data_IF_718975146627
#
_entry.id   IF_718975146627
#
_cell.length_a   1.000
_cell.length_b   1.000
_cell.length_c   1.000
_cell.angle_alpha   90.00
_cell.angle_beta   90.00
_cell.angle_gamma   90.00
#
_symmetry.space_group_name_H-M   'P 1'
#
loop_
_entity.id
_entity.type
_entity.pdbx_description
1 polymer ?
#
# COMPACT_ATOMS: atom_id res chain seq x y z
N UNK A 1 22.93 4.99 3.83
CA UNK A 1 22.38 3.64 4.19
C UNK A 1 23.09 2.82 5.13
N UNK A 2 22.60 2.83 6.60
CA UNK A 2 23.54 2.41 7.78
C UNK A 2 23.19 1.11 7.18
N UNK A 3 24.03 0.23 7.36
CA UNK A 3 23.95 -1.92 7.88
C UNK A 3 23.23 -1.71 9.25
N UNK A 4 21.94 -2.33 9.00
CA UNK A 4 21.78 -2.51 10.64
C UNK A 4 22.29 -3.90 10.53
N UNK A 5 22.96 -3.87 11.97
CA UNK A 5 23.78 -5.63 12.44
C UNK A 5 22.81 -5.88 13.10
N UNK A 6 22.94 -7.65 12.85
CA UNK A 6 21.99 -8.31 14.03
C UNK A 6 21.55 -8.41 14.63
N UNK A 7 22.10 -6.93 15.88
CA UNK A 7 22.68 -7.30 17.01
C UNK A 7 21.50 -5.91 17.57
N UNK A 8 20.60 -5.23 16.79
CA UNK A 8 19.95 -4.03 16.58
C UNK A 8 18.88 -4.39 17.90
N UNK A 9 18.47 -3.97 18.66
CA UNK A 9 16.77 -4.51 19.51
C UNK A 9 15.69 -4.41 18.37
N UNK A 10 15.09 -5.01 18.12
CA UNK A 10 13.89 -4.76 17.38
C UNK A 10 13.24 -3.57 17.18
N UNK A 11 13.43 -2.96 16.38
CA UNK A 11 12.61 -1.20 16.67
C UNK A 11 10.97 -1.25 17.46
N UNK A 12 11.41 -0.42 18.21
CA UNK A 12 10.38 0.15 19.04
C UNK A 12 8.70 0.05 18.17
N UNK A 13 7.93 -0.34 18.54
CA UNK A 13 6.62 -0.10 17.83
C UNK A 13 5.96 1.46 18.31
N UNK A 14 5.99 2.14 17.57
CA UNK A 14 5.26 3.35 18.24
C UNK A 14 4.45 3.52 18.47
N UNK A 15 3.95 4.16 19.71
CA UNK A 15 1.97 4.02 20.10
C UNK A 15 1.11 4.62 19.00
N UNK A 16 1.67 5.91 18.60
CA UNK A 16 1.15 6.46 17.66
C UNK A 16 0.56 5.89 16.46
N UNK A 17 1.94 4.72 15.92
CA UNK A 17 1.36 4.18 14.80
C UNK A 17 0.19 3.15 14.96
N UNK A 18 0.80 2.74 16.14
CA UNK A 18 -0.49 1.42 16.73
C UNK A 18 -2.21 1.99 16.96
N UNK A 19 -2.18 3.02 17.24
CA UNK A 19 -3.33 4.19 17.87
C UNK A 19 -4.27 4.41 16.20
N UNK A 20 -2.96 4.87 15.11
CA UNK A 20 -3.59 4.71 13.79
C UNK A 20 -3.94 3.53 13.42
N UNK A 21 -3.68 2.72 13.41
CA UNK A 21 -4.10 1.34 13.26
C UNK A 21 -5.51 1.16 13.60
N UNK A 22 -5.51 1.16 15.08
CA UNK A 22 -6.71 0.93 15.70
C UNK A 22 -7.90 1.74 15.31
N UNK A 23 -7.60 2.84 14.64
CA UNK A 23 -8.74 3.77 14.39
C UNK A 23 -9.01 3.01 12.83
N UNK A 24 -8.13 2.85 12.30
CA UNK A 24 -8.52 2.58 10.96
C UNK A 24 -9.44 1.82 10.91
N UNK A 25 -9.20 -0.04 11.67
CA UNK A 25 -9.50 -1.16 11.81
C UNK A 25 -11.21 -0.91 12.64
N UNK A 26 -10.93 0.17 13.36
CA UNK A 26 -12.51 0.73 14.22
C UNK A 26 -13.26 1.35 13.28
N UNK A 27 -13.04 2.02 12.31
CA UNK A 27 -13.58 2.87 10.82
C UNK A 27 -14.17 1.68 10.35
N UNK A 28 -13.92 0.20 10.00
CA UNK A 28 -13.89 -0.63 9.30
C UNK A 28 -13.14 -0.98 8.09
N UNK A 29 -11.56 -0.61 8.28
CA UNK A 29 -10.98 -1.17 7.35
C UNK A 29 -10.03 -2.25 7.59
N UNK A 30 -9.83 -3.17 6.42
CA UNK A 30 -9.39 -4.15 7.41
C UNK A 30 -8.06 -3.98 7.23
N UNK A 31 -7.07 -4.68 7.90
CA UNK A 31 -5.59 -4.43 8.06
C UNK A 31 -5.24 -5.67 7.52
N UNK A 32 -3.79 -5.62 6.81
CA UNK A 32 -2.88 -6.39 6.12
C UNK A 32 -1.32 -6.19 7.10
N UNK A 33 -0.70 -6.89 6.06
CA UNK A 33 0.89 -7.70 6.76
C UNK A 33 1.45 -6.62 5.08
N UNK A 34 2.28 -5.92 5.98
CA UNK A 34 3.15 -5.35 4.83
C UNK A 34 4.79 -5.15 5.02
N UNK A 35 5.10 -6.11 5.78
CA UNK A 35 6.66 -6.44 6.72
C UNK A 35 6.79 -5.21 8.20
N UNK A 36 7.69 -4.98 8.50
CA UNK A 36 7.88 -4.39 9.72
C UNK A 36 8.62 -2.94 9.42
N UNK A 37 9.62 -3.47 8.86
CA UNK A 37 10.98 -2.42 8.47
C UNK A 37 10.67 -2.05 6.36
N UNK A 38 9.77 -2.34 6.20
CA UNK A 38 9.68 -2.15 4.95
C UNK A 38 10.81 -2.81 3.81
N UNK A 39 11.58 -3.61 4.44
CA UNK A 39 12.67 -4.28 3.44
C UNK A 39 12.22 -4.25 2.38
N UNK A 40 13.57 -4.36 1.10
CA UNK A 40 13.46 -4.62 -0.04
C UNK A 40 13.84 -6.10 0.10
N UNK A 41 12.93 -7.17 -0.59
CA UNK A 41 13.34 -8.24 -0.76
C UNK A 41 14.45 -8.58 -1.79
N UNK A 42 14.62 -8.09 -2.37
CA UNK A 42 16.11 -8.34 -3.59
C UNK A 42 17.14 -7.29 -2.98
N UNK A 43 17.36 -6.43 -1.98
CA UNK A 43 18.67 -6.27 -1.15
C UNK A 43 18.86 -7.11 0.06
N UNK A 44 17.90 -7.50 0.72
CA UNK A 44 18.15 -8.48 1.83
C UNK A 44 18.16 -9.76 1.62
N UNK A 45 17.78 -10.56 0.67
CA UNK A 45 17.05 -12.36 0.82
C UNK A 45 16.20 -12.70 1.51
N UNK A 46 15.75 -13.62 0.65
CA UNK A 46 14.14 -14.17 1.44
C UNK A 46 14.41 -14.36 2.74
N UNK A 47 15.49 -15.05 3.90
CA UNK A 47 15.21 -15.13 5.15
C UNK A 47 15.52 -13.97 5.74
N UNK A 48 15.93 -12.78 5.62
CA UNK A 48 16.14 -11.55 6.39
C UNK A 48 14.31 -10.84 5.84
N UNK A 49 14.10 -10.96 4.82
CA UNK A 49 12.66 -10.85 4.79
C UNK A 49 11.16 -11.51 5.02
N UNK A 50 11.35 -13.07 5.33
CA UNK A 50 10.92 -13.36 5.91
C UNK A 50 10.50 -13.25 7.93
N UNK A 51 11.87 -12.98 7.95
CA UNK A 51 11.85 -12.51 9.46
C UNK A 51 11.19 -10.87 9.76
N UNK A 52 11.19 -9.99 8.95
CA UNK A 52 10.66 -8.90 8.81
C UNK A 52 8.93 -9.10 8.77
N UNK A 53 8.67 -9.98 8.10
CA UNK A 53 7.17 -10.22 7.69
C UNK A 53 6.48 -10.66 9.37
N UNK A 54 7.48 -11.47 9.73
CA UNK A 54 6.88 -11.90 10.75
C UNK A 54 6.93 -10.73 12.40
N UNK A 55 7.97 -10.09 12.09
CA UNK A 55 8.26 -8.95 12.97
C UNK A 55 6.81 -8.04 12.77
N UNK A 56 6.03 -7.63 11.67
CA UNK A 56 5.05 -7.58 11.66
C UNK A 56 3.94 -8.03 12.12
N UNK A 57 3.98 -9.04 12.38
CA UNK A 57 2.79 -9.62 13.08
C UNK A 57 2.53 -9.67 14.32
N UNK A 58 3.73 -9.08 14.83
CA UNK A 58 4.03 -8.95 16.28
C UNK A 58 3.18 -8.08 17.05
N UNK A 59 2.80 -6.90 16.21
CA UNK A 59 1.62 -5.39 16.22
C UNK A 59 0.86 -6.57 16.03
N UNK A 60 0.03 -6.60 14.45
CA UNK A 60 -0.59 -6.69 13.45
C UNK A 60 -1.66 -7.52 14.58
N UNK A 61 -1.15 -9.14 14.66
CA UNK A 61 -2.03 -10.22 15.07
C UNK A 61 -2.55 -9.76 16.79
N UNK A 62 -2.14 -8.98 17.38
CA UNK A 62 -3.07 -8.73 18.93
C UNK A 62 -3.70 -7.32 18.57
N UNK A 63 -3.43 -7.08 17.38
CA UNK A 63 -4.78 -5.91 17.26
C UNK A 63 -5.83 -6.23 16.12
N UNK A 64 -5.70 -7.33 15.85
CA UNK A 64 -6.96 -7.93 15.21
C UNK A 64 -7.49 -8.72 16.33
N UNK A 65 -6.93 -9.82 16.77
CA UNK A 65 -7.14 -10.70 18.01
C UNK A 65 -7.91 -9.82 18.82
N UNK A 66 -7.84 -8.35 19.10
CA UNK A 66 -8.99 -7.73 20.19
C UNK A 66 -10.34 -7.99 19.56
N UNK A 67 -10.71 -8.33 18.13
CA UNK A 67 -12.03 -7.70 17.28
C UNK A 67 -12.13 -9.48 16.87
N UNK A 68 -11.44 -10.46 17.42
CA UNK A 68 -11.73 -12.00 16.75
C UNK A 68 -11.46 -12.18 15.53
N UNK A 69 -10.56 -11.24 15.04
CA UNK A 69 -10.17 -11.33 13.53
C UNK A 69 -8.56 -11.62 13.68
N UNK A 70 -7.97 -12.52 12.00
CA UNK A 70 -6.86 -12.60 12.23
C UNK A 70 -6.43 -11.92 10.88
N UNK A 71 -5.22 -11.94 10.57
CA UNK A 71 -4.52 -10.96 9.67
C UNK A 71 -4.27 -11.92 7.82
N UNK A 72 -4.85 -12.17 7.02
CA UNK A 72 -5.39 -12.64 5.80
C UNK A 72 -4.41 -11.76 4.60
N UNK A 73 -4.19 -10.69 4.36
CA UNK A 73 -3.66 -10.20 3.54
C UNK A 73 -2.51 -9.11 3.61
N UNK A 74 -1.19 -9.88 2.61
CA UNK A 74 -0.15 -9.91 2.59
C UNK A 74 0.05 -8.60 1.01
N UNK A 75 0.53 -7.44 1.06
CA UNK A 75 1.23 -6.88 0.24
C UNK A 75 2.80 -6.73 0.59
N UNK A 76 3.57 -7.06 -0.67
CA UNK A 76 4.86 -6.92 -1.04
C UNK A 76 5.10 -5.20 -0.36
N UNK A 77 6.04 -4.99 -0.04
CA UNK A 77 7.07 -4.30 -0.40
C UNK A 77 7.93 -3.99 -1.94
N UNK A 78 7.55 -2.25 -2.38
CA UNK A 78 8.02 -1.95 -4.03
C UNK A 78 7.23 -3.10 -4.64
N UNK A 79 6.15 -3.86 -4.10
CA UNK A 79 5.81 -4.63 -5.18
C UNK A 79 6.56 -5.94 -5.73
N UNK A 80 7.77 -6.63 -5.48
CA UNK A 80 8.89 -7.57 -4.97
C UNK A 80 8.45 -8.56 -4.23
N UNK A 81 7.97 -9.78 -5.86
CA UNK A 81 7.47 -10.98 -4.92
C UNK A 81 8.94 -12.08 -5.04
N UNK A 82 9.79 -11.74 -6.28
CA UNK A 82 11.12 -12.12 -6.30
C UNK A 82 11.59 -12.10 -7.40
N UNK A 83 13.33 -12.11 -7.38
CA UNK A 83 13.73 -12.41 -8.86
C UNK A 83 13.47 -13.37 -9.47
N UNK A 84 13.76 -14.61 -8.80
CA UNK A 84 13.31 -15.52 -9.69
C UNK A 84 12.43 -16.24 -9.52
N UNK A 85 11.76 -17.68 -10.55
CA UNK A 85 10.89 -18.55 -10.09
C UNK A 85 10.82 -18.98 -8.75
N UNK A 86 11.50 -19.31 -8.47
CA UNK A 86 12.23 -20.01 -6.94
C UNK A 86 12.06 -19.14 -5.86
N UNK A 87 12.70 -18.11 -5.70
CA UNK A 87 12.11 -17.72 -4.97
C UNK A 87 10.92 -16.61 -4.68
N UNK A 88 10.37 -16.85 -5.48
CA UNK A 88 8.99 -16.66 -5.52
C UNK A 88 8.24 -18.08 -5.06
N UNK A 89 8.39 -18.91 -5.46
CA UNK A 89 7.33 -19.75 -4.68
C UNK A 89 7.79 -20.53 -3.72
N UNK A 90 9.12 -20.19 -3.03
CA UNK A 90 9.53 -20.35 -1.80
C UNK A 90 8.20 -19.00 -0.66
N UNK A 91 8.47 -17.77 -1.26
CA UNK A 91 7.86 -16.99 -0.52
C UNK A 91 6.79 -16.93 -0.67
N UNK A 92 5.79 -17.17 -1.81
CA UNK A 92 4.33 -17.56 -2.15
C UNK A 92 3.89 -18.79 -0.45
N UNK A 93 5.01 -19.70 -0.52
CA UNK A 93 4.37 -21.13 0.37
C UNK A 93 4.81 -20.68 1.68
N UNK A 94 5.86 -20.02 2.12
CA UNK A 94 5.49 -19.29 3.45
C UNK A 94 4.63 -18.25 3.59
N UNK A 95 3.77 -17.40 2.74
CA UNK A 95 2.77 -16.89 3.35
C UNK A 95 1.80 -17.65 3.15
N UNK A 96 1.67 -18.76 2.42
CA UNK A 96 0.38 -19.44 2.29
C UNK A 96 0.99 -20.29 3.85
N UNK A 97 1.72 -20.75 3.84
CA UNK A 97 1.97 -21.52 5.63
C UNK A 97 1.27 -20.54 6.75
N UNK A 98 2.19 -19.08 6.88
CA UNK A 98 1.29 -18.13 7.36
C UNK A 98 -0.34 -17.57 7.77
N UNK A 99 -1.03 -18.24 6.34
CA UNK A 99 -2.22 -17.93 6.59
C UNK A 99 -2.50 -16.62 5.54
N UNK A 100 -1.18 -16.46 5.30
CA UNK A 100 -1.40 -14.90 3.80
C UNK A 100 -2.04 -15.01 2.65
N UNK A 101 -2.57 -14.35 2.07
CA UNK A 101 -3.02 -14.11 0.93
C UNK A 101 -2.52 -13.16 0.28
N UNK A 102 -1.98 -13.12 -1.09
CA UNK A 102 -0.73 -11.58 -1.20
C UNK A 102 -2.36 -10.93 -1.84
N UNK A 103 -2.46 -9.65 -1.83
CA UNK A 103 -3.23 -8.45 -2.04
C UNK A 103 -2.21 -8.04 -3.11
N UNK A 104 -3.05 -7.83 -4.24
CA UNK A 104 -2.77 -7.75 -5.57
C UNK A 104 -3.27 -6.08 -6.21
N UNK A 105 -1.89 -5.34 -6.26
CA UNK A 105 -1.73 -4.13 -7.56
C UNK A 105 -2.88 -4.09 -8.80
N UNK A 106 -3.19 -3.79 -9.51
CA UNK A 106 -3.63 -3.40 -10.49
C UNK A 106 -3.78 -2.12 -10.86
N UNK A 107 -3.59 -1.01 -10.61
CA UNK A 107 -3.52 0.10 -10.61
C UNK A 107 -1.94 1.13 -9.81
N UNK A 108 -1.26 0.60 -10.51
CA UNK A 108 -0.11 1.36 -9.74
C UNK A 108 0.41 2.76 -10.33
N UNK A 109 0.93 3.51 -9.59
CA UNK A 109 1.23 4.51 -10.21
C UNK A 109 2.68 5.37 -9.13
N UNK A 110 2.92 6.61 -9.57
CA UNK A 110 4.22 7.40 -8.70
C UNK A 110 3.83 8.16 -8.41
N UNK A 111 3.16 8.10 -7.36
CA UNK A 111 2.02 9.02 -6.39
C UNK A 111 3.14 9.43 -5.29
N UNK A 112 4.89 8.63 -5.11
CA UNK A 112 5.65 8.59 -4.07
C UNK A 112 6.46 10.22 -4.76
N UNK A 113 6.26 10.59 -5.90
CA UNK A 113 7.60 11.28 -6.27
C UNK A 113 6.25 13.06 -6.33
N UNK A 114 5.00 12.76 -6.68
CA UNK A 114 4.51 14.04 -5.80
C UNK A 114 4.57 14.12 -4.53
N UNK A 115 4.38 12.76 -3.40
CA UNK A 115 4.03 13.12 -2.19
C UNK A 115 5.94 13.39 -1.81
N UNK A 116 6.78 12.73 -2.18
CA UNK A 116 8.50 13.78 -1.66
C UNK A 116 8.20 15.17 -2.37
N UNK A 117 7.48 15.73 -3.40
CA UNK A 117 7.75 17.14 -3.85
C UNK A 117 6.81 17.83 -2.79
N UNK A 118 5.63 17.38 -2.14
CA UNK A 118 4.40 18.14 -1.19
C UNK A 118 5.57 18.25 0.01
N UNK A 119 5.97 17.25 0.93
CA UNK A 119 6.52 16.83 1.88
C UNK A 119 8.19 18.37 1.73
N UNK A 120 8.60 18.20 0.94
CA UNK A 120 9.71 19.12 0.58
C UNK A 120 8.73 20.42 0.59
N UNK A 121 8.01 20.49 0.36
CA UNK A 121 6.98 22.05 0.17
C UNK A 121 6.89 22.38 1.72
N UNK A 122 6.43 21.41 2.27
CA UNK A 122 6.23 21.41 3.92
C UNK A 122 7.03 21.88 4.98
N UNK A 123 8.30 20.58 4.67
CA UNK A 123 9.29 21.16 5.71
C UNK A 123 9.96 21.83 5.75
N UNK A 124 10.37 22.50 7.04
CA UNK A 124 11.32 23.79 7.00
C UNK A 124 11.09 24.72 6.50
N UNK A 125 9.82 25.37 6.22
CA UNK A 125 9.74 26.59 5.37
C UNK A 125 9.10 27.01 6.15
N UNK A 126 8.68 28.42 6.10
CA UNK A 126 7.92 29.14 6.71
C UNK A 126 6.46 29.24 6.06
N UNK A 127 5.55 29.51 6.68
CA UNK A 127 4.14 29.51 6.38
C UNK A 127 3.45 31.16 5.72
N UNK A 128 4.06 30.77 4.31
CA UNK A 128 4.02 32.37 3.15
C UNK A 128 3.13 31.37 1.99
N UNK A 129 2.88 33.23 1.47
CA UNK A 129 1.61 32.09 0.17
C UNK A 129 2.44 32.05 -0.86
N UNK A 130 3.64 32.08 -0.81
CA UNK A 130 4.26 31.68 -2.26
C UNK A 130 4.21 29.89 -1.43
N UNK A 131 4.34 29.26 -0.28
CA UNK A 131 4.18 28.08 -0.19
C UNK A 131 2.62 27.21 -0.29
N UNK A 132 2.06 28.57 0.41
CA UNK A 132 0.70 27.61 -0.25
C UNK A 132 0.01 27.30 -1.42
N UNK A 133 0.70 28.62 -2.41
CA UNK A 133 0.36 28.37 -3.55
C UNK A 133 1.22 27.34 -4.28
N UNK A 134 2.38 26.78 -4.13
CA UNK A 134 3.28 25.77 -3.97
C UNK A 134 2.44 24.37 -4.16
N UNK A 135 1.85 23.86 -2.81
CA UNK A 135 1.11 22.77 -2.08
C UNK A 135 -0.30 23.01 -2.94
N UNK A 136 -1.25 23.79 -3.01
CA UNK A 136 -2.41 24.17 -4.03
C UNK A 136 -1.72 23.25 -5.65
N UNK A 137 -0.69 23.88 -6.26
CA UNK A 137 0.20 23.55 -7.44
C UNK A 137 0.06 22.17 -7.48
N UNK A 138 0.54 21.75 -6.34
CA UNK A 138 1.09 20.11 -6.64
C UNK A 138 -0.33 19.58 -6.10
N UNK A 139 -1.62 19.86 -5.73
CA UNK A 139 -2.58 19.09 -5.30
C UNK A 139 -3.03 18.89 -6.76
N UNK A 140 -3.41 20.35 -7.08
CA UNK A 140 -4.39 20.56 -8.36
C UNK A 140 -2.98 19.83 -9.59
N UNK A 141 -1.95 19.71 -9.60
CA UNK A 141 -1.26 18.50 -10.32
C UNK A 141 -1.89 17.40 -10.39
N UNK A 142 -1.85 16.83 -9.35
CA UNK A 142 -1.63 15.06 -8.79
C UNK A 142 -2.90 14.54 -9.06
N UNK A 143 -3.77 15.12 -8.66
CA UNK A 143 -5.18 14.72 -8.62
C UNK A 143 -5.80 14.16 -10.29
N UNK A 144 -5.25 14.72 -11.28
CA UNK A 144 -5.71 14.39 -12.58
C UNK A 144 -4.42 13.08 -13.13
N UNK A 145 -3.17 13.31 -12.52
CA UNK A 145 -2.29 12.44 -12.27
C UNK A 145 -3.25 11.00 -12.53
N UNK A 146 -3.62 11.13 -10.82
CA UNK A 146 -4.15 9.84 -10.21
C UNK A 146 -5.03 9.39 -11.18
N UNK A 147 -6.15 9.55 -11.04
CA UNK A 147 -7.37 9.55 -11.93
C UNK A 147 -7.08 9.16 -13.63
N UNK A 148 -5.84 9.75 -13.99
CA UNK A 148 -5.76 9.31 -15.56
C UNK A 148 -5.06 7.62 -15.05
N UNK A 149 -4.41 7.55 -13.77
CA UNK A 149 -3.93 6.44 -13.97
C UNK A 149 -5.01 5.34 -13.60
N UNK A 150 -5.98 5.57 -13.24
CA UNK A 150 -7.34 4.81 -13.35
C UNK A 150 -7.67 4.61 -14.58
N UNK A 151 -7.92 5.48 -15.24
CA UNK A 151 -8.86 5.52 -16.58
C UNK A 151 -7.66 4.85 -17.55
N UNK A 152 -6.42 5.13 -17.45
CA UNK A 152 -5.29 3.93 -18.30
C UNK A 152 -5.10 2.80 -18.09
N UNK A 153 -5.50 2.10 -16.29
CA UNK A 153 -5.68 0.45 -16.45
C UNK A 153 -6.99 0.13 -16.73
N UNK A 154 -7.86 0.73 -16.54
CA UNK A 154 -9.12 0.33 -17.13
C UNK A 154 -9.54 0.24 -18.51
N UNK A 155 -8.63 1.00 -19.64
CA UNK A 155 -8.51 0.85 -20.66
C UNK A 155 -7.82 -0.47 -21.31
N UNK A 156 -6.49 -0.36 -20.47
CA UNK A 156 -5.68 -2.11 -20.36
C UNK A 156 -6.32 -3.46 -20.40
N UNK A 157 -7.13 -3.07 -19.33
CA UNK A 157 -8.08 -4.45 -19.08
C UNK A 157 -8.85 -4.58 -20.23
N UNK A 158 -9.68 -3.52 -20.68
CA UNK A 158 -10.30 -3.84 -21.33
C UNK A 158 -9.76 -3.75 -22.75
N UNK A 159 -8.89 -3.69 -23.14
CA UNK A 159 -7.76 -4.21 -24.34
C UNK A 159 -7.38 -5.78 -24.38
N UNK A 160 -6.98 -5.86 -23.64
CA UNK A 160 -6.18 -7.22 -22.77
C UNK A 160 -7.24 -8.38 -22.83
N UNK A 161 -8.06 -8.26 -21.96
CA UNK A 161 -9.34 -8.84 -21.44
C UNK A 161 -10.64 -9.00 -22.49
N UNK A 162 -10.26 -7.82 -22.91
CA UNK A 162 -11.87 -7.90 -23.42
C UNK A 162 -13.50 -7.12 -22.36
N UNK A 163 -13.08 -7.24 -21.21
CA UNK A 163 -13.63 -6.57 -20.19
C UNK A 163 -12.82 -5.62 -19.10
N UNK A 164 -13.77 -4.87 -18.60
CA UNK A 164 -13.04 -4.23 -17.46
C UNK A 164 -13.46 -4.98 -16.13
N UNK A 165 -12.23 -5.04 -15.72
CA UNK A 165 -11.83 -5.83 -13.89
C UNK A 165 -11.71 -5.02 -12.79
N UNK A 166 -12.13 -5.47 -11.51
CA UNK A 166 -12.27 -5.11 -10.62
C UNK A 166 -10.95 -4.57 -10.09
N UNK A 167 -10.58 -3.19 -10.34
CA UNK A 167 -8.95 -2.65 -10.31
C UNK A 167 -9.14 -2.83 -8.44
N UNK A 168 -7.47 -2.55 -7.94
CA UNK A 168 -7.09 -2.96 -7.13
C UNK A 168 -5.78 -1.62 -7.12
N UNK A 169 -6.46 -0.18 -6.56
CA UNK A 169 -5.62 1.13 -6.65
C UNK A 169 -4.53 1.56 -5.43
N UNK A 170 -3.40 1.46 -5.81
CA UNK A 170 -2.53 1.67 -4.76
C UNK A 170 -2.44 2.68 -4.41
N UNK A 171 -2.68 3.46 -3.23
CA UNK A 171 -2.15 4.20 -2.68
C UNK A 171 -1.19 4.11 -1.29
N UNK A 172 -0.88 4.87 -0.65
CA UNK A 172 -0.17 5.37 0.67
C UNK A 172 -0.48 6.59 1.51
N UNK A 173 -0.24 6.41 2.80
CA UNK A 173 -0.31 7.03 3.83
C UNK A 173 0.32 8.72 3.58
N UNK A 174 0.20 9.39 2.73
CA UNK A 174 1.11 10.39 2.40
C UNK A 174 0.32 12.03 2.74
N UNK A 175 0.67 12.37 3.14
CA UNK A 175 0.25 13.75 3.36
C UNK A 175 -0.51 14.17 2.68
N UNK A 176 0.38 14.33 1.80
CA UNK A 176 -0.70 14.58 0.00
C UNK A 176 -2.02 13.79 -0.05
N UNK A 177 -1.87 12.29 0.10
CA UNK A 177 -3.60 11.95 -0.01
C UNK A 177 -4.18 12.27 1.46
N UNK A 178 -3.31 12.76 2.32
CA UNK A 178 -4.49 13.31 3.29
C UNK A 178 -5.44 14.15 2.91
N UNK A 179 -4.62 14.65 2.22
CA UNK A 179 -5.65 16.24 1.51
C UNK A 179 -6.10 16.19 0.17
N UNK A 180 -5.98 15.35 -0.06
CA UNK A 180 -6.32 15.23 -1.86
C UNK A 180 -7.55 13.46 -1.68
N UNK A 181 -7.46 12.86 -0.76
CA UNK A 181 -8.48 11.81 -0.76
C UNK A 181 -9.88 12.03 -0.87
N UNK A 182 -10.50 12.41 -0.69
CA UNK A 182 -12.04 12.54 -0.65
C UNK A 182 -11.96 13.10 -2.26
N UNK A 183 -11.25 13.80 -2.93
CA UNK A 183 -11.32 13.98 -4.18
C UNK A 183 -11.23 13.18 -5.61
N UNK A 184 -10.28 12.35 -4.57
CA UNK A 184 -9.90 11.24 -5.81
C UNK A 184 -10.96 10.06 -5.37
N UNK A 185 -11.69 9.99 -4.36
CA UNK A 185 -12.90 8.99 -4.53
C UNK A 185 -14.13 9.94 -5.19
N UNK A 186 -14.39 10.83 -5.14
CA UNK A 186 -15.16 11.76 -6.13
C UNK A 186 -14.78 11.03 -7.40
N UNK A 187 -13.62 12.01 -8.14
CA UNK A 187 -13.27 11.80 -8.94
C UNK A 187 -13.89 10.02 -9.47
N UNK A 188 -13.56 8.98 -8.90
CA UNK A 188 -13.63 7.88 -9.59
C UNK A 188 -15.00 7.76 -9.32
N UNK A 189 -15.70 8.02 -8.28
CA UNK A 189 -17.49 8.23 -8.07
C UNK A 189 -17.84 8.53 -9.72
N UNK A 190 -17.66 10.01 -9.93
CA UNK A 190 -17.77 10.34 -11.39
C UNK A 190 -17.59 9.46 -12.54
N UNK A 191 -16.52 8.52 -12.50
CA UNK A 191 -16.78 7.57 -13.24
C UNK A 191 -17.14 6.48 -13.60
N UNK A 192 -18.21 6.14 -12.56
CA UNK A 192 -19.47 5.59 -12.33
C UNK A 192 -18.09 4.21 -11.38
N UNK A 193 -16.86 4.36 -10.83
CA UNK A 193 -16.76 3.05 -10.09
C UNK A 193 -17.48 3.29 -8.71
N UNK A 194 -17.44 2.38 -8.05
CA UNK A 194 -17.53 2.06 -6.79
C UNK A 194 -16.57 1.08 -5.48
N UNK A 195 -16.50 1.33 -4.84
CA UNK A 195 -15.83 0.78 -3.46
C UNK A 195 -16.42 -0.30 -3.32
N UNK A 196 -15.48 -1.49 -3.16
CA UNK A 196 -15.52 -2.99 -2.94
C UNK A 196 -14.39 -3.48 -1.72
N UNK A 197 -15.03 -4.10 -1.29
CA UNK A 197 -13.73 -4.98 -0.66
C UNK A 197 -12.39 -5.86 -1.42
N UNK A 198 -11.51 -5.88 -0.89
CA UNK A 198 -10.59 -6.38 -1.54
C UNK A 198 -11.05 -8.14 -1.83
N UNK A 199 -11.80 -8.67 -0.62
CA UNK A 199 -12.24 -9.97 -1.04
C UNK A 199 -13.29 -10.41 -2.07
N UNK A 200 -14.11 -9.29 -2.40
CA UNK A 200 -14.94 -9.04 -3.79
C UNK A 200 -13.93 -9.27 -5.19
N UNK A 201 -12.99 -8.07 -5.35
CA UNK A 201 -12.14 -8.02 -6.08
C UNK A 201 -11.48 -9.30 -6.76
N UNK A 202 -10.94 -9.76 -6.17
CA UNK A 202 -10.26 -11.12 -6.44
C UNK A 202 -10.76 -12.29 -6.32
N UNK A 203 -12.25 -12.29 -6.45
CA UNK A 203 -12.57 -13.11 -7.11
C UNK A 203 -12.79 -12.95 -8.71
N UNK A 204 -12.16 -11.90 -9.14
CA UNK A 204 -11.68 -12.09 -10.30
C UNK A 204 -10.60 -12.71 -10.73
N UNK A 205 -10.12 -13.94 -11.90
CA UNK A 205 -9.45 -14.91 -11.63
C UNK A 205 -8.10 -13.65 -12.49
N UNK A 206 -8.47 -12.67 -12.73
CA UNK A 206 -7.42 -12.10 -13.21
C UNK A 206 -6.67 -11.15 -12.53
N UNK A 207 -7.73 -10.92 -11.67
CA UNK A 207 -7.01 -9.65 -10.31
C UNK A 207 -6.40 -10.83 -9.20
N UNK A 208 -6.82 -12.05 -9.15
CA UNK A 208 -6.39 -13.07 -7.96
C UNK A 208 -4.38 -13.87 -8.31
N UNK A 209 -4.39 -12.64 -9.64
CA UNK A 209 -3.44 -13.92 -10.00
C UNK A 209 -2.21 -12.88 -10.44
N UNK A 210 -2.20 -11.64 -10.00
CA UNK A 210 -1.82 -10.41 -9.99
C UNK A 210 -0.38 -10.27 -8.93
#
# INVERSE_FOLDING_TARGET
>A
PRRQSAADPAPQVQPARVAMLRYWREAGYELGNHTHGHLDLHAVGLPAFQQDILDGERTLRPLLAERGQVPRWYRHPYLRAGRAPEERAALSAFLYQHGYRTAPVTVDNGEWVWACAYANALDGQPDTPERAATLERLKRGYLPYMLNKVDYYERQSQALLGYALPQVWLLHAYGLNGVAYADQQAGVHRRGCRAVSLDWAVRCPAVARG
#
